data_IF_124266894165
#
_entry.id   IF_124266894165
#
_cell.length_a   1.000
_cell.length_b   1.000
_cell.length_c   1.000
_cell.angle_alpha   90.00
_cell.angle_beta   90.00
_cell.angle_gamma   90.00
#
_symmetry.space_group_name_H-M   'P 1'
#
loop_
_entity.id
_entity.type
_entity.pdbx_description
1 polymer ?
#
# COMPACT_ATOMS: atom_id res chain seq x y z
N UNK A 1 -5.91 7.16 38.10
CA UNK A 1 -5.24 7.14 36.90
C UNK A 1 -5.65 7.44 35.53
N UNK A 2 -5.77 8.59 34.80
CA UNK A 2 -6.26 8.85 33.55
C UNK A 2 -5.75 8.07 32.80
N UNK A 3 -6.65 7.57 31.64
CA UNK A 3 -6.45 7.11 30.73
C UNK A 3 -5.63 8.02 29.31
N UNK A 4 -4.52 8.52 29.42
CA UNK A 4 -4.70 9.68 28.09
C UNK A 4 -4.76 8.97 26.52
N UNK A 5 -6.06 9.31 26.62
CA UNK A 5 -6.56 8.64 25.20
C UNK A 5 -6.07 10.11 23.98
N UNK A 6 -4.74 9.09 23.60
CA UNK A 6 -3.72 9.70 22.17
C UNK A 6 -5.11 9.41 21.04
N UNK A 7 -5.66 10.56 20.67
CA UNK A 7 -6.35 10.45 19.33
C UNK A 7 -5.28 11.04 18.36
N UNK A 8 -5.84 9.36 17.67
CA UNK A 8 -4.10 9.90 16.13
C UNK A 8 -5.47 10.38 15.26
N UNK A 9 -5.12 12.07 15.01
CA UNK A 9 -5.74 12.40 14.02
C UNK A 9 -5.31 12.12 12.40
N UNK A 10 -6.03 11.64 11.98
CA UNK A 10 -5.69 11.03 10.11
C UNK A 10 -5.10 12.33 9.60
N UNK A 11 -5.05 13.37 9.59
CA UNK A 11 -4.44 14.81 9.64
C UNK A 11 -3.17 14.28 9.58
N UNK A 12 -3.10 14.34 11.20
CA UNK A 12 -1.37 14.36 11.47
C UNK A 12 -0.80 12.88 10.67
N UNK A 13 -1.14 11.70 10.55
CA UNK A 13 -0.64 10.88 9.73
C UNK A 13 -0.54 10.83 8.23
N UNK A 14 -1.11 11.85 7.80
CA UNK A 14 -0.83 12.18 6.65
C UNK A 14 -0.03 13.23 6.70
N UNK A 15 0.48 14.32 7.96
CA UNK A 15 1.24 15.17 8.18
C UNK A 15 2.66 14.59 7.87
N UNK A 16 2.51 12.86 8.93
CA UNK A 16 3.71 12.59 9.12
C UNK A 16 4.30 11.97 7.64
N UNK A 17 3.16 11.03 7.12
CA UNK A 17 3.20 10.70 5.20
C UNK A 17 3.98 11.90 4.81
N UNK A 18 3.81 13.00 4.96
CA UNK A 18 4.08 13.95 4.09
C UNK A 18 5.61 14.12 5.00
N UNK A 19 5.47 14.33 5.92
CA UNK A 19 6.67 14.80 6.64
C UNK A 19 7.71 14.29 6.40
N UNK A 20 7.99 12.59 6.60
CA UNK A 20 8.70 11.54 6.08
C UNK A 20 8.83 11.90 4.75
N UNK A 21 8.04 12.09 3.61
CA UNK A 21 7.87 12.09 2.25
C UNK A 21 9.14 13.32 1.97
N UNK A 22 9.27 14.59 2.88
CA UNK A 22 10.21 15.58 2.77
C UNK A 22 11.24 15.19 2.65
N UNK A 23 11.64 14.63 4.38
CA UNK A 23 12.42 14.32 4.67
C UNK A 23 13.05 13.32 4.04
N UNK A 24 12.26 12.29 3.07
CA UNK A 24 12.28 11.00 2.09
C UNK A 24 13.24 11.90 1.04
N UNK A 25 12.27 13.19 0.59
CA UNK A 25 12.92 14.04 -0.65
C UNK A 25 14.48 14.47 -1.04
N UNK A 26 14.77 15.02 1.08
CA UNK A 26 16.17 15.23 1.01
C UNK A 26 16.89 14.54 1.04
N UNK A 27 16.84 13.49 1.86
CA UNK A 27 18.04 12.08 2.07
C UNK A 27 18.25 11.08 1.86
N UNK A 28 17.02 10.50 1.34
CA UNK A 28 16.88 9.07 0.85
C UNK A 28 18.47 8.70 0.65
N UNK A 29 18.93 9.08 -0.46
CA UNK A 29 19.79 8.44 -1.12
C UNK A 29 21.15 8.42 0.02
N UNK A 30 21.50 8.21 0.80
CA UNK A 30 22.35 8.26 1.75
C UNK A 30 22.62 7.94 2.81
N UNK A 31 21.18 7.93 3.41
CA UNK A 31 21.51 7.23 4.90
C UNK A 31 20.56 5.70 5.43
N UNK A 32 21.14 4.58 4.84
CA UNK A 32 20.38 3.14 5.37
C UNK A 32 19.64 3.18 6.23
N UNK A 33 20.18 4.09 7.22
CA UNK A 33 19.44 3.60 8.40
C UNK A 33 18.31 4.80 8.61
N UNK A 34 17.69 5.79 7.91
CA UNK A 34 16.61 6.36 7.93
C UNK A 34 15.50 5.08 7.24
N UNK A 35 16.08 4.16 5.89
CA UNK A 35 15.61 3.12 4.98
C UNK A 35 15.21 2.62 5.98
N UNK A 36 15.85 2.29 7.08
CA UNK A 36 15.36 1.00 7.70
C UNK A 36 14.18 1.47 8.96
N UNK A 37 14.39 2.40 9.06
CA UNK A 37 13.61 3.04 10.31
C UNK A 37 12.18 2.84 9.64
N UNK A 38 12.10 3.30 8.24
CA UNK A 38 10.67 3.25 7.44
C UNK A 38 10.43 2.05 7.03
N UNK A 39 11.42 1.16 6.48
CA UNK A 39 10.54 -0.07 6.82
C UNK A 39 10.43 -0.93 8.10
N UNK A 40 10.91 -0.49 9.22
CA UNK A 40 10.38 -1.01 10.43
C UNK A 40 8.92 -0.74 10.94
N UNK A 41 8.78 1.07 10.63
CA UNK A 41 7.67 1.37 10.19
C UNK A 41 6.49 1.14 10.03
N UNK A 42 6.64 0.76 8.71
CA UNK A 42 5.11 -0.20 8.04
C UNK A 42 5.42 -1.39 7.79
N UNK A 43 6.74 -2.54 8.21
CA UNK A 43 6.42 -3.76 8.81
C UNK A 43 5.48 -4.45 9.59
N UNK A 44 4.79 -4.08 10.79
CA UNK A 44 3.69 -4.81 11.23
C UNK A 44 2.63 -4.53 10.31
N UNK A 45 2.36 -3.44 9.49
CA UNK A 45 1.37 -3.65 8.58
C UNK A 45 1.24 -4.22 7.53
N UNK A 46 2.40 -4.33 6.88
CA UNK A 46 2.59 -5.37 5.58
C UNK A 46 2.45 -6.93 6.19
N UNK A 47 2.93 -7.29 7.40
CA UNK A 47 3.07 -8.27 8.04
C UNK A 47 1.52 -9.20 8.07
N UNK A 48 0.56 -8.09 8.33
CA UNK A 48 -0.72 -8.44 8.45
C UNK A 48 -1.36 -8.53 7.41
N UNK A 49 -1.12 -7.41 6.51
CA UNK A 49 -1.32 -7.46 4.60
C UNK A 49 -0.72 -9.04 3.98
N UNK A 50 0.06 -10.01 4.50
CA UNK A 50 1.04 -10.94 3.87
C UNK A 50 0.05 -12.37 4.37
N UNK A 51 -0.63 -11.57 6.16
CA UNK A 51 -1.27 -13.14 6.53
C UNK A 51 -2.77 -12.72 5.96
N UNK A 52 -2.96 -11.45 5.43
CA UNK A 52 -4.78 -11.04 5.72
C UNK A 52 -4.83 -11.91 3.68
N UNK A 53 -4.42 -11.70 2.84
CA UNK A 53 -4.13 -12.23 1.60
C UNK A 53 -3.46 -13.60 1.47
N UNK A 54 -3.13 -14.29 2.72
CA UNK A 54 -2.19 -14.97 2.14
C UNK A 54 -0.73 -15.16 0.89
N UNK A 55 0.05 -13.99 0.86
CA UNK A 55 1.01 -13.50 0.00
C UNK A 55 2.18 -15.19 0.06
N UNK A 56 2.21 -15.52 -1.23
CA UNK A 56 3.25 -16.50 -1.26
C UNK A 56 4.04 -16.24 -2.77
N UNK A 57 5.06 -16.68 -2.87
CA UNK A 57 6.50 -16.44 -3.76
C UNK A 57 5.66 -17.17 -5.25
N UNK A 58 4.37 -17.27 -4.92
CA UNK A 58 3.22 -17.67 -6.51
C UNK A 58 3.36 -16.54 -6.56
N UNK A 59 3.09 -15.52 -6.45
CA UNK A 59 2.01 -14.31 -6.44
C UNK A 59 2.30 -13.21 -7.12
N UNK A 60 2.00 -12.93 -8.24
CA UNK A 60 2.01 -11.89 -9.16
C UNK A 60 1.30 -10.25 -8.82
N UNK A 61 2.24 -9.26 -8.06
CA UNK A 61 1.55 -8.18 -7.04
C UNK A 61 1.44 -6.77 -7.84
N UNK A 62 0.96 -6.34 -7.89
CA UNK A 62 1.04 -4.68 -8.34
C UNK A 62 0.47 -3.94 -7.40
N UNK A 63 1.38 -2.99 -6.94
CA UNK A 63 1.33 -1.80 -5.78
C UNK A 63 1.03 -0.70 -6.37
N UNK A 64 -0.30 -0.29 -6.29
CA UNK A 64 -0.46 1.01 -6.79
C UNK A 64 -0.26 2.60 -5.27
N UNK A 65 0.64 3.12 -6.03
CA UNK A 65 0.96 4.40 -5.33
C UNK A 65 1.89 3.81 -4.48
N UNK A 66 2.82 3.60 -4.88
CA UNK A 66 4.32 2.89 -4.19
C UNK A 66 5.18 3.96 -3.44
N UNK A 67 4.97 5.28 -3.85
CA UNK A 67 5.83 6.31 -3.36
C UNK A 67 7.27 6.02 -3.79
N UNK A 68 8.44 6.91 -2.75
CA UNK A 68 9.63 7.00 -3.07
C UNK A 68 10.37 5.90 -2.21
N UNK A 69 10.14 5.17 -1.55
CA UNK A 69 10.39 4.26 -0.43
C UNK A 69 9.34 3.27 -0.39
N UNK A 70 9.61 2.02 -1.38
CA UNK A 70 8.50 1.41 -1.95
C UNK A 70 8.64 0.09 -0.81
N UNK A 71 8.30 0.43 0.36
CA UNK A 71 8.76 -0.57 1.77
C UNK A 71 7.98 -2.04 1.53
N UNK A 72 6.82 -1.63 1.04
CA UNK A 72 5.49 -2.47 0.95
C UNK A 72 6.32 -4.15 -0.16
N UNK A 73 6.54 -3.55 -1.39
CA UNK A 73 7.48 -4.46 -2.70
C UNK A 73 8.33 -5.02 -1.68
N UNK A 74 9.70 -4.14 -1.13
CA UNK A 74 10.67 -4.60 -0.36
C UNK A 74 10.60 -5.40 0.46
N UNK A 75 9.35 -5.37 1.60
CA UNK A 75 9.69 -6.47 2.55
C UNK A 75 8.69 -7.92 1.90
N UNK A 76 7.72 -7.38 1.19
CA UNK A 76 6.97 -8.92 0.58
C UNK A 76 8.33 -9.53 -0.07
N UNK A 77 8.78 -9.34 -1.02
CA UNK A 77 9.84 -9.98 -1.66
C UNK A 77 10.95 -10.36 -0.92
N UNK A 78 11.34 -9.64 0.50
CA UNK A 78 12.64 -10.41 0.86
C UNK A 78 11.82 -11.32 2.17
N UNK A 79 10.21 -11.59 2.34
CA UNK A 79 10.06 -12.30 2.74
C UNK A 79 9.40 -13.69 2.61
N UNK A 80 8.44 -13.25 1.01
CA UNK A 80 7.79 -14.35 0.61
C UNK A 80 8.54 -14.62 -0.85
N UNK A 81 9.69 -14.03 -1.44
CA UNK A 81 10.16 -13.70 -3.09
C UNK A 81 8.64 -13.90 -3.65
N UNK A 82 7.99 -12.91 -3.32
CA UNK A 82 6.85 -12.92 -4.74
C UNK A 82 7.40 -12.29 -5.77
N UNK A 83 6.92 -12.19 -6.72
CA UNK A 83 7.04 -10.89 -8.26
C UNK A 83 6.20 -9.73 -7.45
N UNK A 84 6.91 -8.83 -7.92
CA UNK A 84 5.94 -7.24 -7.16
C UNK A 84 6.02 -6.80 -8.48
N UNK A 85 4.87 -5.75 -8.94
CA UNK A 85 4.80 -4.48 -9.85
C UNK A 85 4.60 -3.10 -9.21
N UNK A 86 5.38 -2.52 -8.74
CA UNK A 86 5.24 -0.54 -8.50
C UNK A 86 5.27 0.02 -9.31
N UNK A 87 3.80 0.92 -9.10
CA UNK A 87 2.97 2.32 -9.45
C UNK A 87 3.02 3.32 -9.30
N UNK A 88 3.61 4.42 -9.78
CA UNK A 88 3.11 5.66 -9.43
C UNK A 88 3.11 6.68 -10.07
N UNK A 89 2.43 7.38 -10.20
CA UNK A 89 1.94 8.46 -11.35
C UNK A 89 3.22 9.85 -11.24
N UNK A 90 4.06 9.75 -10.09
CA UNK A 90 4.76 10.59 -9.93
C UNK A 90 5.79 9.92 -9.97
N UNK A 91 6.46 10.28 -11.70
CA UNK A 91 7.86 10.39 -11.79
C UNK A 91 8.78 10.68 -11.25
N UNK A 92 8.92 11.76 -10.05
CA UNK A 92 10.34 11.43 -9.26
C UNK A 92 9.91 10.68 -8.27
N UNK A 93 8.97 10.12 -7.82
CA UNK A 93 9.02 8.95 -6.71
C UNK A 93 9.36 8.00 -7.23
N UNK A 94 8.90 7.51 -8.23
CA UNK A 94 9.57 6.49 -9.19
C UNK A 94 10.81 6.62 -9.45
N UNK A 95 11.66 7.84 -9.92
CA UNK A 95 13.00 7.60 -9.86
C UNK A 95 13.54 7.32 -8.66
N UNK A 96 13.32 7.65 -7.51
CA UNK A 96 13.81 7.27 -6.22
C UNK A 96 13.64 6.03 -5.95
N UNK A 97 12.39 5.58 -6.09
CA UNK A 97 12.03 4.02 -5.90
C UNK A 97 13.18 3.21 -6.71
N UNK A 98 13.14 3.66 -8.30
CA UNK A 98 14.08 2.78 -8.46
C UNK A 98 15.44 2.85 -8.24
N UNK A 99 15.64 3.82 -8.06
CA UNK A 99 17.03 3.99 -7.52
C UNK A 99 17.21 3.13 -6.51
N UNK A 100 16.58 3.13 -4.99
CA UNK A 100 16.39 2.27 -4.09
C UNK A 100 16.74 1.14 -4.43
N UNK A 101 15.78 0.32 -4.94
CA UNK A 101 15.56 -0.51 -5.57
C UNK A 101 16.97 -1.35 -6.51
N UNK A 102 17.44 -0.71 -7.51
CA UNK A 102 18.84 -0.91 -7.71
C UNK A 102 20.02 -1.15 -6.46
N UNK A 103 19.99 -0.39 -5.23
CA UNK A 103 20.82 -0.34 -4.07
C UNK A 103 20.75 -1.73 -3.59
N UNK A 104 19.34 -1.75 -3.05
CA UNK A 104 19.04 -3.15 -2.66
C UNK A 104 19.49 -4.65 -3.64
N UNK A 105 19.39 -4.24 -4.62
CA UNK A 105 19.72 -5.42 -5.72
C UNK A 105 18.46 -6.13 -5.65
N UNK A 106 17.18 -5.66 -5.68
CA UNK A 106 16.13 -6.64 -5.80
C UNK A 106 15.23 -6.44 -7.29
N UNK A 107 16.38 -5.73 -8.12
CA UNK A 107 15.46 -5.46 -9.59
C UNK A 107 14.84 -6.86 -10.48
N UNK A 108 15.39 -8.06 -9.92
CA UNK A 108 15.31 -9.12 -10.74
C UNK A 108 13.57 -9.42 -9.84
N UNK A 109 13.19 -8.99 -9.00
CA UNK A 109 12.04 -9.11 -8.46
C UNK A 109 10.79 -8.40 -8.32
N UNK A 110 11.59 -7.03 -7.98
CA UNK A 110 10.54 -5.46 -8.13
C UNK A 110 11.09 -4.88 -9.59
N UNK A 111 9.54 -4.62 -10.02
CA UNK A 111 9.46 -3.84 -11.83
C UNK A 111 9.06 -2.60 -11.70
N UNK A 112 9.62 -1.86 -11.54
CA UNK A 112 9.57 0.07 -10.86
C UNK A 112 8.96 0.39 -12.69
N UNK A 113 7.72 0.73 -12.51
CA UNK A 113 6.96 1.70 -13.82
C UNK A 113 6.38 2.99 -13.35
N UNK A 114 6.47 4.04 -14.59
CA UNK A 114 5.82 5.21 -14.11
C UNK A 114 4.49 4.92 -14.84
N UNK A 115 3.52 4.91 -13.91
CA UNK A 115 2.26 4.97 -14.51
C UNK A 115 1.25 5.05 -13.66
N UNK A 116 0.01 5.62 -14.44
CA UNK A 116 -1.37 5.76 -13.66
C UNK A 116 -2.16 4.38 -12.86
N UNK A 117 -2.73 4.68 -11.93
CA UNK A 117 -3.80 3.16 -11.17
C UNK A 117 -5.40 3.25 -12.19
N UNK A 118 -5.09 4.39 -13.30
CA UNK A 118 -6.40 4.36 -14.06
C UNK A 118 -6.81 3.42 -15.69
N UNK A 119 -5.47 3.61 -16.15
CA UNK A 119 -5.09 2.36 -16.79
C UNK A 119 -4.13 1.53 -17.00
N UNK A 120 -3.57 1.48 -16.26
CA UNK A 120 -2.80 -0.11 -15.90
C UNK A 120 -3.03 -1.28 -15.94
N UNK A 121 -2.57 -2.30 -17.20
CA UNK A 121 -3.04 -3.28 -17.44
C UNK A 121 -3.37 -4.14 -16.16
N UNK A 122 -4.06 -4.81 -15.58
CA UNK A 122 -4.39 -5.61 -14.92
C UNK A 122 -4.15 -7.34 -14.71
N UNK A 123 -4.59 -8.00 -15.69
CA UNK A 123 -5.01 -9.08 -16.32
C UNK A 123 -3.47 -9.93 -15.59
N UNK A 124 -2.64 -9.39 -15.42
CA UNK A 124 -1.31 -10.32 -15.45
C UNK A 124 -1.34 -10.96 -13.78
N UNK A 125 -1.97 -9.78 -12.88
CA UNK A 125 -1.68 -9.93 -11.32
C UNK A 125 -2.80 -10.53 -10.35
N UNK A 126 -2.65 -11.56 -9.90
CA UNK A 126 -3.48 -12.47 -8.76
C UNK A 126 -3.32 -10.85 -7.27
N UNK A 127 -2.93 -10.30 -6.97
CA UNK A 127 -2.74 -9.63 -6.12
C UNK A 127 -2.55 -8.34 -6.33
N UNK A 128 -3.38 -7.17 -5.85
CA UNK A 128 -3.19 -5.59 -6.13
C UNK A 128 -3.31 -5.13 -4.69
N UNK A 129 -2.31 -4.22 -4.66
CA UNK A 129 -2.44 -3.29 -3.38
C UNK A 129 -2.56 -1.93 -3.60
N UNK A 130 -3.37 -1.37 -2.92
CA UNK A 130 -3.73 0.04 -3.20
C UNK A 130 -3.32 0.50 -1.81
N UNK A 131 -2.48 1.53 -2.56
CA UNK A 131 -1.50 2.79 -0.89
C UNK A 131 -3.06 3.48 -0.16
N UNK A 132 -2.72 3.85 0.92
CA UNK A 132 -3.00 4.98 1.88
C UNK A 132 -2.78 6.56 0.59
N UNK A 133 -4.12 7.16 0.26
CA UNK A 133 -3.94 8.80 -0.15
C UNK A 133 -3.51 9.14 -1.76
N UNK A 134 -3.68 7.42 -2.26
CA UNK A 134 -4.04 7.24 -3.83
C UNK A 134 -4.58 8.84 -4.41
N UNK A 135 -4.61 9.28 -5.48
CA UNK A 135 -5.50 10.57 -5.86
C UNK A 135 -5.97 9.86 -7.79
N UNK A 136 -6.74 9.64 -8.13
CA UNK A 136 -7.73 10.25 -7.76
C UNK A 136 -8.46 8.36 -7.43
N UNK A 137 -9.17 8.80 -5.95
CA UNK A 137 -9.06 7.42 -5.09
C UNK A 137 -10.15 6.42 -5.72
N UNK A 138 -11.63 7.20 -5.93
CA UNK A 138 -12.34 6.41 -6.28
C UNK A 138 -12.39 5.93 -7.81
N UNK A 139 -12.12 6.33 -8.42
CA UNK A 139 -12.01 6.55 -10.34
C UNK A 139 -10.94 5.12 -10.19
N UNK A 140 -9.76 5.13 -9.40
CA UNK A 140 -8.89 3.71 -9.48
C UNK A 140 -9.60 2.76 -8.86
N UNK A 141 -10.40 2.63 -8.00
CA UNK A 141 -10.72 1.58 -7.60
C UNK A 141 -12.22 1.19 -7.98
N UNK A 142 -12.90 2.35 -9.10
CA UNK A 142 -13.56 1.87 -10.18
C UNK A 142 -13.37 0.68 -11.52
N UNK A 143 -11.98 1.62 -11.85
CA UNK A 143 -11.30 1.22 -12.73
C UNK A 143 -11.14 -0.45 -12.33
N UNK A 144 -10.47 -1.05 -11.14
CA UNK A 144 -9.74 -2.03 -10.63
C UNK A 144 -10.69 -2.58 -10.53
N UNK A 145 -12.28 -2.58 -10.19
CA UNK A 145 -12.94 -3.05 -10.16
C UNK A 145 -13.85 -4.17 -11.31
N UNK A 146 -13.36 -2.82 -12.25
CA UNK A 146 -13.94 -3.70 -13.62
C UNK A 146 -12.95 -4.25 -14.74
N UNK A 147 -11.69 -4.28 -14.25
CA UNK A 147 -10.54 -4.80 -15.25
C UNK A 147 -9.61 -6.02 -14.35
N UNK A 148 -10.03 -6.22 -13.22
CA UNK A 148 -9.18 -7.02 -12.28
C UNK A 148 -9.99 -8.59 -12.62
N UNK A 149 -8.95 -9.33 -12.73
CA UNK A 149 -9.35 -11.03 -12.73
C UNK A 149 -10.69 -11.35 -11.79
N UNK A 150 -11.50 -12.29 -11.88
CA UNK A 150 -12.12 -12.63 -10.95
C UNK A 150 -11.61 -13.27 -9.44
N UNK A 151 -10.46 -14.29 -10.50
CA UNK A 151 -9.35 -14.83 -8.71
C UNK A 151 -8.40 -13.65 -8.34
N UNK A 152 -8.54 -12.84 -8.54
CA UNK A 152 -7.49 -11.85 -7.85
C UNK A 152 -7.95 -11.20 -6.52
N UNK A 153 -7.44 -11.35 -5.44
CA UNK A 153 -7.24 -10.35 -4.30
C UNK A 153 -6.86 -8.97 -4.27
N UNK A 154 -7.77 -8.12 -3.89
CA UNK A 154 -7.23 -6.47 -3.72
C UNK A 154 -7.48 -6.49 -2.20
N UNK A 155 -6.17 -5.76 -1.69
CA UNK A 155 -6.21 -4.61 -0.73
C UNK A 155 -6.23 -3.70 -0.90
N UNK A 156 -6.93 -2.48 0.27
CA UNK A 156 -6.81 -1.02 -0.13
C UNK A 156 -6.90 -0.81 1.46
N UNK A 157 -5.95 0.11 1.69
CA UNK A 157 -5.37 0.72 2.61
C UNK A 157 -6.57 1.50 2.63
N UNK A 158 -7.16 1.80 3.62
CA UNK A 158 -8.17 3.66 4.13
C UNK A 158 -8.60 3.41 5.54
N UNK A 159 -8.87 4.77 5.81
CA UNK A 159 -9.04 4.98 7.46
C UNK A 159 -10.42 4.28 7.85
N UNK A 160 -10.53 3.93 9.31
CA UNK A 160 -11.65 3.26 9.53
C UNK A 160 -12.39 4.73 10.64
N UNK A 161 -13.96 4.18 10.89
CA UNK A 161 -14.48 4.87 11.88
C UNK A 161 -13.81 4.62 13.38
N UNK A 162 -14.61 5.67 14.42
CA UNK A 162 -13.94 5.16 15.30
C UNK A 162 -14.33 3.26 15.97
N UNK A 163 -15.69 3.20 15.52
CA UNK A 163 -15.88 1.52 15.49
C UNK A 163 -15.22 0.80 14.54
N UNK A 164 -14.10 1.11 14.13
CA UNK A 164 -13.14 -0.16 13.68
C UNK A 164 -13.98 -0.55 11.94
N UNK A 165 -14.88 0.44 11.55
CA UNK A 165 -15.50 -0.06 10.23
C UNK A 165 -15.13 1.01 9.15
N UNK A 166 -15.52 0.54 7.64
CA UNK A 166 -15.51 1.66 7.02
C UNK A 166 -15.85 3.12 7.06
N UNK A 167 -15.24 4.03 7.06
CA UNK A 167 -15.41 5.20 7.00
C UNK A 167 -16.73 6.05 5.59
N UNK A 168 -17.36 6.66 6.08
CA UNK A 168 -18.20 6.97 5.02
C UNK A 168 -18.06 6.90 3.41
N UNK A 169 -17.26 7.71 3.14
CA UNK A 169 -16.38 7.79 1.97
C UNK A 169 -16.23 6.65 1.47
N UNK A 170 -15.75 5.34 2.14
CA UNK A 170 -14.80 3.76 1.56
C UNK A 170 -16.74 2.80 1.42
N UNK A 171 -17.51 3.14 1.70
CA UNK A 171 -19.03 2.63 1.73
C UNK A 171 -19.02 1.84 0.37
N UNK A 172 -18.48 3.00 -0.68
CA UNK A 172 -19.05 2.37 -2.20
C UNK A 172 -17.91 1.19 -2.66
N UNK A 173 -17.22 0.70 -1.80
CA UNK A 173 -16.19 -0.55 -1.55
C UNK A 173 -17.59 -1.50 -1.67
N UNK A 174 -18.40 -1.72 -0.48
CA UNK A 174 -19.26 -2.73 -0.70
C UNK A 174 -19.70 -2.36 -1.92
N UNK A 175 -20.07 -1.95 -2.79
CA UNK A 175 -21.25 -1.37 -3.85
C UNK A 175 -20.36 -2.46 -5.00
N UNK A 176 -18.97 -1.63 -5.68
CA UNK A 176 -18.19 -2.43 -6.20
C UNK A 176 -17.34 -3.57 -6.05
N UNK A 177 -17.52 -3.77 -4.68
CA UNK A 177 -16.52 -5.30 -4.55
C UNK A 177 -17.07 -6.43 -3.56
N UNK A 178 -16.90 -7.40 -3.29
CA UNK A 178 -17.08 -8.41 -2.12
C UNK A 178 -16.21 -8.02 -1.54
N UNK A 179 -16.42 -7.90 0.47
CA UNK A 179 -15.81 -7.35 0.83
C UNK A 179 -15.62 -8.88 1.93
N UNK A 180 -13.98 -9.17 2.06
CA UNK A 180 -14.14 -10.58 2.75
C UNK A 180 -14.07 -10.13 4.13
N UNK A 181 -12.51 -9.39 4.65
CA UNK A 181 -12.03 -8.98 5.45
C UNK A 181 -11.66 -7.81 5.77
N UNK A 182 -11.86 -7.23 7.04
CA UNK A 182 -10.96 -5.89 7.07
C UNK A 182 -9.83 -6.25 8.76
N UNK A 183 -9.12 -5.31 8.50
CA UNK A 183 -7.82 -5.31 10.05
C UNK A 183 -7.95 -4.22 9.98
N UNK A 184 -7.31 -3.84 11.77
CA UNK A 184 -7.13 -2.80 12.22
C UNK A 184 -5.21 -2.69 11.95
N UNK A 185 -4.58 -1.86 11.62
CA UNK A 185 -3.16 -1.95 11.49
C UNK A 185 -2.84 -1.40 12.34
N UNK A 186 -3.12 0.02 13.33
CA UNK A 186 -2.82 0.88 14.61
C UNK A 186 -3.28 0.19 15.37
N UNK A 187 -3.30 -0.40 16.68
CA UNK A 187 -4.16 -0.22 17.93
C UNK A 187 -5.24 0.55 18.02
N UNK A 188 -5.04 1.65 17.59
CA UNK A 188 -5.99 3.00 18.01
C UNK A 188 -7.04 2.55 16.48
N UNK A 189 -7.07 2.08 15.51
CA UNK A 189 -8.04 1.31 14.17
C UNK A 189 -8.14 2.23 13.45
N UNK A 190 -7.56 3.43 13.21
CA UNK A 190 -7.91 4.82 13.00
C UNK A 190 -7.15 4.09 11.04
N UNK A 191 -6.28 3.40 10.44
CA UNK A 191 -5.83 2.91 9.99
C UNK A 191 -6.40 1.48 9.30
N UNK A 192 -6.98 0.85 8.71
CA UNK A 192 -7.24 -0.32 7.84
C UNK A 192 -7.01 -0.91 6.71
N UNK A 193 -6.58 -1.98 6.79
CA UNK A 193 -6.32 -2.60 5.56
C UNK A 193 -7.23 -3.58 4.71
N UNK A 194 -8.69 -3.13 3.87
CA UNK A 194 -9.26 -4.22 3.66
C UNK A 194 -9.10 -5.16 2.63
N UNK A 195 -9.45 -6.09 2.70
CA UNK A 195 -9.62 -7.22 1.69
C UNK A 195 -11.01 -7.51 1.10
N UNK A 196 -10.61 -7.24 -0.30
CA UNK A 196 -11.50 -7.58 -1.58
C UNK A 196 -11.42 -8.58 -2.55
N UNK A 197 -12.96 -8.77 -3.11
CA UNK A 197 -12.81 -9.59 -4.55
C UNK A 197 -13.15 -8.96 -5.68
N UNK A 198 -13.32 -9.71 -6.55
CA UNK A 198 -14.71 -8.71 -7.43
C UNK A 198 -15.89 -9.28 -7.56
N UNK A 199 -16.74 -8.54 -7.67
CA UNK A 199 -17.91 -8.61 -7.24
C UNK A 199 -19.11 -9.60 -8.45
#
# INVERSE_FOLDING_TARGET
>A
MEKIVIKFDVNKLKKIDDFIFILVENIVVKIDKIIQIYLDFYKPIIENEISLANISNKDKILHIGCGPVPATAIYIVKKNNADVTIIDKNLKLIKKAQTLILKLKLSNKIHVIHASGLDFPLEKFNLIIVSLGIEPYEDVLRYISQNIRDDARLIVRTSSSSDGNLVEKDLFLKEIFTLEKIIPQKKNGLLISVLLFKK
#
